data_IF_522788881029
#
_entry.id   IF_522788881029
#
_cell.length_a   1.000
_cell.length_b   1.000
_cell.length_c   1.000
_cell.angle_alpha   90.00
_cell.angle_beta   90.00
_cell.angle_gamma   90.00
#
_symmetry.space_group_name_H-M   'P 1'
#
loop_
_entity.id
_entity.type
_entity.pdbx_description
1 polymer ?
#
# COMPACT_ATOMS: atom_id res chain seq x y z
N UNK A 1 -24.23 -29.35 -39.12
CA UNK A 1 -23.38 -29.04 -37.45
C UNK A 1 -23.72 -27.75 -38.03
N UNK A 2 -24.03 -26.53 -36.59
CA UNK A 2 -23.34 -25.08 -36.44
C UNK A 2 -22.25 -24.57 -37.55
N UNK A 3 -22.24 -23.00 -37.41
CA UNK A 3 -23.05 -21.71 -37.03
C UNK A 3 -22.96 -21.20 -38.16
N UNK A 4 -23.98 -20.64 -38.66
CA UNK A 4 -24.51 -19.42 -38.11
C UNK A 4 -23.64 -18.14 -38.50
N UNK A 5 -23.28 -17.35 -39.03
CA UNK A 5 -23.66 -15.36 -39.29
C UNK A 5 -23.51 -14.69 -38.26
N UNK A 6 -22.46 -14.17 -39.32
CA UNK A 6 -22.70 -12.36 -38.95
C UNK A 6 -22.18 -11.43 -40.00
N UNK A 7 -23.27 -10.95 -41.14
CA UNK A 7 -23.02 -10.11 -41.95
C UNK A 7 -23.90 -9.43 -41.78
N UNK A 8 -23.73 -8.26 -41.46
CA UNK A 8 -24.58 -7.11 -41.91
C UNK A 8 -23.53 -5.76 -41.86
N UNK A 9 -23.68 -5.01 -43.49
CA UNK A 9 -23.23 -3.81 -43.08
C UNK A 9 -24.25 -2.39 -43.47
N UNK A 10 -23.26 -1.23 -43.25
CA UNK A 10 -24.23 -0.13 -43.55
C UNK A 10 -24.19 0.57 -42.27
N UNK A 11 -24.57 1.88 -42.40
CA UNK A 11 -24.07 2.92 -43.01
C UNK A 11 -22.97 4.39 -43.06
N UNK A 12 -22.18 3.89 -43.79
CA UNK A 12 -22.21 5.83 -44.43
C UNK A 12 -22.41 6.81 -44.20
N UNK A 13 -20.55 8.15 -43.90
CA UNK A 13 -20.35 8.76 -44.39
C UNK A 13 -19.14 9.79 -43.86
N UNK A 14 -18.62 10.27 -44.62
CA UNK A 14 -18.08 11.53 -44.64
C UNK A 14 -16.48 11.25 -43.78
N UNK A 15 -15.44 11.58 -44.64
CA UNK A 15 -13.97 11.65 -44.33
C UNK A 15 -13.64 13.02 -43.49
N UNK A 16 -12.29 12.96 -42.77
CA UNK A 16 -11.31 13.35 -42.94
C UNK A 16 -9.94 13.48 -42.06
N UNK A 17 -9.26 13.18 -43.07
CA UNK A 17 -7.26 13.12 -42.31
C UNK A 17 -7.26 13.28 -40.92
N UNK A 18 -6.26 12.61 -40.24
CA UNK A 18 -4.96 12.64 -39.59
C UNK A 18 -4.60 10.84 -39.06
N UNK A 19 -3.14 10.87 -40.14
CA UNK A 19 -2.48 9.48 -40.18
C UNK A 19 -1.39 9.58 -39.04
N UNK A 20 -1.89 9.57 -37.44
CA UNK A 20 -1.39 8.97 -36.40
C UNK A 20 -0.64 7.59 -36.16
N UNK A 21 0.38 7.52 -36.50
CA UNK A 21 0.95 5.87 -36.44
C UNK A 21 0.49 5.67 -34.83
N UNK A 22 -0.42 4.78 -34.41
CA UNK A 22 -0.27 4.15 -32.96
C UNK A 22 0.58 2.85 -32.93
N UNK A 23 1.62 3.49 -32.73
CA UNK A 23 2.86 3.10 -32.58
C UNK A 23 2.37 2.11 -30.90
N UNK A 24 2.27 1.16 -31.15
CA UNK A 24 1.89 0.08 -29.52
C UNK A 24 2.75 0.80 -28.73
N UNK A 25 2.82 1.53 -27.73
CA UNK A 25 3.94 2.13 -26.68
C UNK A 25 3.96 0.64 -26.07
N UNK A 26 5.13 0.08 -26.45
CA UNK A 26 5.91 -1.03 -25.32
C UNK A 26 6.17 0.01 -24.04
N UNK A 27 5.55 -0.53 -23.28
CA UNK A 27 5.87 -0.45 -21.94
C UNK A 27 7.21 -0.57 -21.48
N UNK A 28 8.01 0.00 -21.47
CA UNK A 28 9.09 -0.27 -20.96
C UNK A 28 9.34 -0.16 -19.71
N UNK A 29 9.53 -1.97 -19.14
CA UNK A 29 9.65 -1.91 -17.64
C UNK A 29 10.60 -2.14 -17.18
N UNK A 30 10.50 -0.77 -17.00
CA UNK A 30 11.94 0.28 -16.42
C UNK A 30 11.40 -0.24 -14.92
N UNK A 31 12.73 0.25 -13.67
CA UNK A 31 12.79 0.00 -12.45
C UNK A 31 11.29 0.41 -11.56
N UNK A 32 11.02 2.41 -12.32
CA UNK A 32 10.02 2.63 -11.64
C UNK A 32 8.41 1.81 -11.96
N UNK A 33 8.98 1.10 -12.98
CA UNK A 33 7.63 -0.03 -12.76
C UNK A 33 7.07 -0.72 -12.11
N UNK A 34 8.47 -1.56 -11.43
CA UNK A 34 8.53 -2.50 -10.72
C UNK A 34 8.07 -1.98 -9.19
N UNK A 35 8.68 -0.63 -9.09
CA UNK A 35 8.59 0.01 -7.96
C UNK A 35 7.16 0.29 -7.38
N UNK A 36 6.09 0.82 -8.57
CA UNK A 36 4.79 1.46 -8.59
C UNK A 36 4.18 0.00 -8.59
N UNK A 37 4.60 -1.23 -8.74
CA UNK A 37 4.03 -2.50 -8.83
C UNK A 37 4.09 -2.90 -7.20
N UNK A 38 4.70 -2.82 -6.55
CA UNK A 38 5.73 -2.79 -5.08
C UNK A 38 4.27 -2.68 -4.30
N UNK A 39 4.34 -1.04 -4.69
CA UNK A 39 3.57 -0.19 -3.75
C UNK A 39 2.27 -0.82 -3.52
N UNK A 40 1.46 -0.75 -5.12
CA UNK A 40 0.24 -1.18 -5.31
C UNK A 40 -0.11 -2.58 -4.79
N UNK A 41 0.62 -3.69 -4.52
CA UNK A 41 0.79 -4.93 -3.82
C UNK A 41 0.81 -4.53 -2.27
N UNK A 42 1.78 -3.63 -2.15
CA UNK A 42 1.72 -3.51 -0.60
C UNK A 42 0.39 -2.48 0.21
N UNK A 43 0.01 -1.79 -0.95
CA UNK A 43 -1.44 -1.08 -0.79
C UNK A 43 -2.70 -1.88 -0.87
N UNK A 44 -2.58 -2.92 -1.38
CA UNK A 44 -3.98 -4.52 -1.51
C UNK A 44 -3.56 -4.86 -0.71
N UNK A 45 -2.76 -5.35 0.30
CA UNK A 45 -2.85 -5.96 1.68
C UNK A 45 -3.27 -5.46 2.80
N UNK A 46 -3.14 -3.89 2.94
CA UNK A 46 -4.17 -3.20 3.46
C UNK A 46 -5.70 -3.01 3.75
N UNK A 47 -6.66 -3.63 5.13
CA UNK A 47 -7.73 -3.72 5.05
C UNK A 47 -8.06 -2.16 4.62
N UNK A 48 -9.08 -2.45 4.06
CA UNK A 48 -10.33 -1.44 3.24
C UNK A 48 -10.45 -0.15 3.83
N UNK A 49 -11.40 -0.77 5.05
CA UNK A 49 -11.62 0.40 5.82
C UNK A 49 -10.19 1.21 6.53
N UNK A 50 -9.36 0.49 6.44
CA UNK A 50 -7.55 1.41 7.22
C UNK A 50 -7.57 1.85 6.12
N UNK A 51 -7.38 1.29 4.96
CA UNK A 51 -7.54 2.26 3.57
C UNK A 51 -7.68 3.69 3.27
N UNK A 52 -9.44 3.74 3.74
CA UNK A 52 -10.01 4.78 3.68
C UNK A 52 -9.65 5.72 4.70
N UNK A 53 -9.31 5.00 6.26
CA UNK A 53 -9.05 6.18 7.29
C UNK A 53 -7.55 6.14 6.66
N UNK A 54 -6.23 5.73 5.90
CA UNK A 54 -5.06 6.06 5.39
C UNK A 54 -5.33 7.70 4.74
N UNK A 55 -6.32 7.64 3.62
CA UNK A 55 -6.68 8.15 2.96
C UNK A 55 -6.68 9.57 3.22
N UNK A 56 -7.95 9.84 3.85
CA UNK A 56 -8.28 10.74 4.56
C UNK A 56 -7.74 11.39 5.97
N UNK A 57 -6.78 10.43 6.34
CA UNK A 57 -5.52 11.06 7.70
C UNK A 57 -5.01 12.25 6.67
N UNK A 58 -4.96 13.44 7.64
CA UNK A 58 -4.19 15.04 7.59
C UNK A 58 -2.78 14.76 8.14
N UNK A 59 -2.58 13.62 9.19
CA UNK A 59 -1.62 13.47 9.66
C UNK A 59 -0.27 12.50 8.84
N UNK A 60 0.08 12.99 8.07
CA UNK A 60 1.21 12.72 7.31
C UNK A 60 2.32 12.55 8.36
N UNK A 61 2.94 13.54 9.23
CA UNK A 61 4.31 13.39 10.27
C UNK A 61 4.13 12.01 11.38
N UNK A 62 2.86 12.01 11.10
CA UNK A 62 2.30 10.26 12.42
C UNK A 62 2.86 8.84 11.91
N UNK A 63 2.37 9.00 10.29
CA UNK A 63 2.74 8.22 9.25
C UNK A 63 4.14 8.14 8.99
N UNK A 64 4.36 9.24 9.00
CA UNK A 64 6.11 8.88 8.42
C UNK A 64 6.41 8.81 9.65
N UNK A 65 6.71 9.26 11.05
CA UNK A 65 7.23 8.73 12.29
C UNK A 65 6.97 6.98 12.46
N UNK A 66 5.71 6.76 12.02
CA UNK A 66 5.27 5.19 12.19
C UNK A 66 6.34 4.67 11.28
N UNK A 67 6.54 4.75 9.68
CA UNK A 67 7.78 4.33 8.65
C UNK A 67 8.83 3.92 9.53
N UNK A 68 9.49 5.24 9.64
CA UNK A 68 10.85 4.87 10.12
C UNK A 68 11.45 4.45 11.15
N UNK A 69 10.43 4.11 12.51
CA UNK A 69 10.48 2.65 12.73
C UNK A 69 10.50 1.51 12.90
N UNK A 70 8.93 1.17 11.89
CA UNK A 70 9.08 0.18 10.95
C UNK A 70 10.28 -0.22 10.19
N UNK A 71 10.64 0.89 9.78
CA UNK A 71 11.72 -0.14 8.16
C UNK A 71 12.97 0.12 9.48
N UNK A 72 13.43 0.64 10.09
CA UNK A 72 14.76 0.51 10.68
C UNK A 72 14.63 -1.11 11.73
N UNK A 73 13.23 -0.76 12.44
CA UNK A 73 13.24 -2.52 13.11
C UNK A 73 13.54 -3.84 11.62
N UNK A 74 12.45 -3.41 10.37
CA UNK A 74 12.50 -4.49 10.00
C UNK A 74 14.24 -4.32 8.81
N UNK A 75 14.96 -3.75 9.03
CA UNK A 75 16.47 -3.39 8.58
C UNK A 75 17.13 -4.56 9.51
N UNK A 76 17.16 -3.85 11.26
CA UNK A 76 18.45 -3.70 12.02
C UNK A 76 18.04 -4.97 13.00
N UNK A 77 16.69 -6.12 13.02
CA UNK A 77 16.44 -6.69 13.63
C UNK A 77 16.42 -8.26 12.98
N UNK A 78 16.23 -9.43 13.79
CA UNK A 78 16.82 -10.97 13.06
C UNK A 78 14.78 -11.11 13.16
N UNK A 79 14.69 -12.33 12.57
CA UNK A 79 13.38 -13.42 13.03
C UNK A 79 13.52 -13.38 13.92
N UNK A 80 12.30 -13.32 14.74
CA UNK A 80 11.99 -13.43 16.27
C UNK A 80 12.28 -12.21 16.72
N UNK A 81 12.71 -11.57 16.49
CA UNK A 81 12.87 -10.00 17.27
C UNK A 81 11.03 -9.90 17.61
N UNK A 82 10.51 -8.84 18.56
CA UNK A 82 9.17 -7.76 18.08
C UNK A 82 9.77 -6.41 18.61
N UNK A 83 8.76 -5.59 17.98
CA UNK A 83 8.86 -4.09 18.28
C UNK A 83 7.49 -3.63 19.02
N UNK A 84 7.56 -3.14 20.07
CA UNK A 84 6.41 -2.74 21.10
C UNK A 84 6.35 -1.21 21.13
N UNK A 85 5.31 -1.09 20.74
CA UNK A 85 4.53 0.66 20.58
C UNK A 85 3.63 0.72 21.05
N UNK A 86 3.85 1.57 22.31
CA UNK A 86 2.12 2.23 23.02
C UNK A 86 1.73 3.10 22.20
N UNK A 87 0.72 2.98 22.31
CA UNK A 87 -0.34 4.16 21.45
C UNK A 87 -1.85 4.26 21.92
N UNK A 88 -2.11 4.62 22.61
CA UNK A 88 -3.35 4.66 23.60
C UNK A 88 -4.83 5.32 22.82
N UNK A 89 -4.63 6.34 21.41
CA UNK A 89 -5.66 6.29 20.89
C UNK A 89 -5.56 5.05 19.56
N UNK A 90 -6.95 5.04 20.04
CA UNK A 90 -7.75 3.81 18.98
C UNK A 90 -7.29 4.59 17.08
N UNK A 91 -8.19 5.95 16.85
CA UNK A 91 -7.34 5.98 15.82
C UNK A 91 -6.02 5.76 15.14
N UNK A 92 -5.15 6.38 16.17
CA UNK A 92 -3.42 6.20 15.65
C UNK A 92 -2.90 5.00 15.79
N UNK A 93 -3.77 4.08 16.38
CA UNK A 93 -3.83 2.65 16.30
C UNK A 93 -4.14 1.93 14.80
N UNK A 94 -5.15 2.24 15.25
CA UNK A 94 -5.56 1.85 13.33
C UNK A 94 -4.64 2.32 12.18
N UNK A 95 -4.34 3.81 12.11
CA UNK A 95 -3.11 3.71 11.04
C UNK A 95 -1.86 2.90 11.37
N UNK A 96 -1.34 2.71 12.55
CA UNK A 96 -0.45 1.93 13.03
C UNK A 96 -0.28 0.75 12.54
N UNK A 97 -1.29 -0.32 12.45
CA UNK A 97 -1.77 -1.75 12.00
C UNK A 97 -1.86 -1.68 10.33
N UNK A 98 -2.34 -0.20 9.80
CA UNK A 98 -1.90 -0.09 8.47
C UNK A 98 -0.54 0.08 7.43
N UNK A 99 -0.10 0.68 8.48
CA UNK A 99 1.10 0.29 8.48
C UNK A 99 2.33 -0.91 8.31
N UNK A 100 1.49 -1.35 9.09
CA UNK A 100 2.42 -2.81 9.69
C UNK A 100 1.93 -3.58 8.31
N UNK A 101 0.83 -3.77 7.65
CA UNK A 101 0.00 -4.24 6.65
C UNK A 101 0.46 -4.19 5.61
N UNK A 102 0.75 -2.61 5.33
CA UNK A 102 1.68 -1.96 4.35
C UNK A 102 3.11 -3.40 4.16
N UNK A 103 4.07 -3.09 4.94
CA UNK A 103 5.48 -3.37 5.44
C UNK A 103 4.99 -5.15 5.30
N UNK A 104 4.02 -5.80 5.28
CA UNK A 104 3.85 -7.47 5.60
C UNK A 104 4.14 -7.84 6.76
N UNK A 105 3.77 -6.88 8.02
CA UNK A 105 4.34 -7.05 9.53
C UNK A 105 3.08 -7.64 10.18
N UNK A 106 3.04 -8.51 10.80
CA UNK A 106 1.61 -8.59 11.88
C UNK A 106 2.06 -7.77 13.03
N UNK A 107 0.96 -7.27 13.21
CA UNK A 107 0.60 -6.31 14.57
C UNK A 107 -0.72 -6.58 15.19
N UNK A 108 -0.22 -6.98 16.74
CA UNK A 108 -1.19 -7.12 17.73
C UNK A 108 -1.77 -5.93 18.82
N UNK A 109 -2.46 -5.44 19.08
CA UNK A 109 -2.97 -4.37 20.34
C UNK A 109 -3.12 -5.63 21.30
N UNK A 110 -2.32 -5.10 22.40
CA UNK A 110 -2.56 -5.77 23.40
C UNK A 110 -3.24 -4.90 24.67
N UNK A 111 -3.89 -4.95 25.78
CA UNK A 111 -3.83 -4.09 26.96
C UNK A 111 -3.29 -4.71 28.17
N UNK A 112 -2.04 -4.26 28.65
CA UNK A 112 -1.28 -4.64 29.67
C UNK A 112 -1.76 -3.59 30.90
N UNK A 113 -1.28 -3.86 32.32
CA UNK A 113 -1.66 -3.03 33.21
C UNK A 113 -0.12 -3.27 33.59
N UNK A 114 0.02 -1.82 33.83
CA UNK A 114 1.53 -1.21 34.51
C UNK A 114 1.56 -0.29 35.60
N UNK A 115 1.67 -0.44 36.57
CA UNK A 115 1.42 0.34 38.41
C UNK A 115 -0.13 0.40 38.06
N UNK A 116 -0.88 -0.14 37.90
CA UNK A 116 -1.75 -0.23 37.84
C UNK A 116 -3.35 1.15 36.79
N UNK A 117 -2.64 1.23 36.42
CA UNK A 117 -3.23 2.02 34.70
C UNK A 117 -3.16 0.83 33.58
N UNK A 118 -3.91 1.30 32.84
CA UNK A 118 -3.90 0.08 31.43
C UNK A 118 -3.21 1.16 30.19
N UNK A 119 -2.54 -0.11 29.72
CA UNK A 119 -1.37 0.61 28.90
C UNK A 119 -2.17 -0.21 27.26
N UNK A 120 -2.10 0.47 26.55
CA UNK A 120 -2.66 -0.07 25.50
C UNK A 120 -1.23 0.00 24.23
N UNK A 121 -0.69 -1.06 23.72
CA UNK A 121 0.58 -1.76 23.34
C UNK A 121 0.32 -2.43 22.12
N UNK A 122 0.99 -2.13 20.91
CA UNK A 122 0.82 -3.09 19.65
C UNK A 122 2.33 -2.90 19.86
N UNK A 123 2.32 -5.20 19.90
CA UNK A 123 3.50 -6.08 19.62
C UNK A 123 3.84 -6.24 17.70
N UNK A 124 4.52 -5.73 17.32
CA UNK A 124 4.51 -5.66 15.96
C UNK A 124 5.85 -6.78 15.35
N UNK A 125 5.72 -7.55 14.54
CA UNK A 125 7.17 -8.89 14.76
C UNK A 125 6.58 -9.08 12.70
N UNK A 126 8.21 -9.55 12.37
CA UNK A 126 8.01 -9.82 11.28
C UNK A 126 7.28 -11.58 11.14
N UNK A 127 6.75 -12.09 9.85
CA UNK A 127 6.04 -13.17 9.29
C UNK A 127 7.41 -13.71 9.03
N UNK A 128 7.48 -15.07 9.98
CA UNK A 128 8.26 -15.88 9.98
C UNK A 128 8.80 -16.71 8.80
N UNK A 129 9.69 -17.20 8.38
CA UNK A 129 10.26 -17.61 6.84
C UNK A 129 9.69 -16.63 6.07
N UNK A 130 9.28 -15.78 6.08
CA UNK A 130 9.35 -14.63 4.43
C UNK A 130 10.33 -13.33 4.81
N UNK A 131 10.92 -13.48 3.17
CA UNK A 131 11.67 -12.00 3.49
C UNK A 131 10.83 -10.96 3.13
N UNK A 132 11.12 -9.84 3.95
CA UNK A 132 10.15 -8.85 4.15
C UNK A 132 10.98 -7.65 2.88
N UNK A 133 10.50 -7.47 2.10
CA UNK A 133 11.03 -6.85 1.09
C UNK A 133 10.58 -5.12 0.63
N UNK A 134 11.80 -4.40 1.86
CA UNK A 134 11.08 -2.77 1.59
C UNK A 134 10.77 -2.11 0.58
N UNK A 135 9.25 -1.56 0.39
CA UNK A 135 9.65 -0.52 -0.82
C UNK A 135 9.99 0.03 -1.18
N UNK A 136 10.49 0.35 -1.91
CA UNK A 136 11.17 2.04 -2.74
C UNK A 136 10.42 3.16 -1.91
N UNK A 137 8.87 2.90 -2.75
CA UNK A 137 8.12 4.52 -2.12
C UNK A 137 7.67 4.08 -0.88
N UNK A 138 7.83 4.76 -0.03
CA UNK A 138 7.35 4.46 1.74
C UNK A 138 5.51 4.99 1.25
N UNK A 139 4.38 4.91 2.30
CA UNK A 139 3.48 4.61 2.36
C UNK A 139 2.73 6.26 2.17
N UNK A 140 4.04 7.05 3.08
CA UNK A 140 3.66 8.30 3.13
C UNK A 140 4.13 9.08 2.23
N UNK A 141 4.71 8.85 1.35
CA UNK A 141 4.60 9.33 -0.02
C UNK A 141 3.75 8.58 -1.29
N UNK A 142 3.94 7.78 -1.45
CA UNK A 142 2.20 7.06 -2.30
C UNK A 142 1.25 8.00 -2.09
N UNK A 143 0.82 7.85 -0.64
CA UNK A 143 -0.05 8.90 -0.42
C UNK A 143 -0.42 10.55 -0.44
N UNK A 144 0.88 11.14 -0.57
CA UNK A 144 1.10 12.47 -0.96
C UNK A 144 0.89 12.67 -2.18
N UNK A 145 1.12 11.47 -3.18
CA UNK A 145 1.32 11.41 -4.83
C UNK A 145 -0.20 10.99 -4.89
N UNK A 146 -0.74 10.14 -4.41
CA UNK A 146 -2.02 9.77 -4.70
C UNK A 146 -3.50 11.19 -4.50
N UNK A 147 -2.99 12.09 -3.44
CA UNK A 147 -3.77 13.33 -3.51
C UNK A 147 -3.69 14.17 -4.41
N UNK A 148 -2.32 14.28 -5.10
CA UNK A 148 -1.73 15.50 -5.77
C UNK A 148 -2.12 14.32 -7.62
N UNK A 149 -3.14 13.61 -7.59
CA UNK A 149 -3.18 12.92 -8.66
C UNK A 149 -2.06 12.68 -9.70
N UNK A 150 -0.75 12.33 -9.03
CA UNK A 150 0.24 11.89 -9.92
C UNK A 150 0.69 10.08 -10.06
N UNK A 151 -0.77 9.46 -9.28
CA UNK A 151 -0.69 8.35 -9.57
C UNK A 151 -1.34 7.38 -10.60
#
# INVERSE_FOLDING_TARGET
>A
MQKKLEACLLHHLGANIIGSSISPCAKNKGPVDADKMAVLNAWRRIDSRTRQALRRSVVSELIECYEERIRAFVRETEDGDGLILQVQDPFRRLLLHGVCEFYNLVSVTVIESENGEAIKVTKITKKMGRSIELPNITLSHFLKMSKQGMW
#
